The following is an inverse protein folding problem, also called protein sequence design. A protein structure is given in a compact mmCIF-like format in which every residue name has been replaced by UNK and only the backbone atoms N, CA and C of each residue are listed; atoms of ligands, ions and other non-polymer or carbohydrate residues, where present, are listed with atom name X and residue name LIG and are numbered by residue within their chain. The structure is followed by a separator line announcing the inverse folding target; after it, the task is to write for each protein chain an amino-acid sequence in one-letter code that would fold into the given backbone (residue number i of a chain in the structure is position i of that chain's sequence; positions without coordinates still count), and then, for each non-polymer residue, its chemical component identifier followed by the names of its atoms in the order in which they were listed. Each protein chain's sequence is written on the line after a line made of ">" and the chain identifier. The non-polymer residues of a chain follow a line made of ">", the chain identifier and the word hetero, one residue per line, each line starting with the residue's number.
data_IF_714699694758
#
_entry.id   IF_714699694758
#
_cell.length_a   1.000
_cell.length_b   1.000
_cell.length_c   1.000
_cell.angle_alpha   90.00
_cell.angle_beta   90.00
_cell.angle_gamma   90.00
#
_symmetry.space_group_name_H-M   'P 1'
#
loop_
_entity.id
_entity.type
_entity.pdbx_description
1 polymer ?
#
# COMPACT_ATOMS: atom_id res chain seq x y z
N UNK A 1 -11.60 64.12 -5.70
CA UNK A 1 -10.07 63.03 -6.12
C UNK A 1 -10.51 61.81 -5.64
N UNK A 2 -10.19 60.98 -6.18
CA UNK A 2 -10.60 59.75 -6.84
C UNK A 2 -10.52 58.94 -5.40
N UNK A 3 -11.52 58.09 -4.35
CA UNK A 3 -11.68 56.95 -3.97
C UNK A 3 -11.15 55.89 -4.23
N UNK A 4 -9.89 55.57 -3.83
CA UNK A 4 -8.69 53.85 -4.01
C UNK A 4 -9.50 52.76 -3.30
N UNK A 5 -10.60 52.15 -3.96
CA UNK A 5 -11.10 50.66 -4.07
C UNK A 5 -9.86 50.19 -3.81
N UNK A 6 -9.19 49.46 -2.62
CA UNK A 6 -8.28 48.15 -2.68
C UNK A 6 -9.18 47.15 -2.31
N UNK A 7 -9.28 46.86 -3.83
CA UNK A 7 -9.60 45.00 -3.65
C UNK A 7 -8.49 44.08 -3.56
N UNK A 8 -8.71 43.72 -1.92
CA UNK A 8 -7.94 42.91 -1.25
C UNK A 8 -8.09 41.34 -1.91
N UNK A 9 -7.97 40.78 -2.70
CA UNK A 9 -7.81 39.84 -3.28
C UNK A 9 -7.41 38.29 -2.48
N UNK A 10 -8.55 37.99 -2.08
CA UNK A 10 -8.53 36.50 -0.83
C UNK A 10 -8.06 35.52 -1.87
N UNK A 11 -6.83 34.80 -1.70
CA UNK A 11 -6.35 33.91 -2.07
C UNK A 11 -7.12 32.62 -1.31
N UNK A 12 -7.83 31.81 -1.95
CA UNK A 12 -8.06 30.36 -1.25
C UNK A 12 -6.73 29.57 -0.85
N UNK A 13 -6.46 29.27 0.45
CA UNK A 13 -5.44 28.84 1.10
C UNK A 13 -6.51 27.25 0.82
N UNK A 14 -5.93 26.36 -0.22
CA UNK A 14 -6.41 24.96 -0.61
C UNK A 14 -5.67 24.35 0.51
N UNK A 15 -5.62 23.59 1.90
CA UNK A 15 -5.25 22.95 2.48
C UNK A 15 -5.50 21.57 2.12
N UNK A 16 -4.88 21.34 0.96
CA UNK A 16 -4.32 19.88 0.35
C UNK A 16 -4.08 18.74 1.89
N UNK A 17 -4.70 18.17 2.32
CA UNK A 17 -4.25 17.20 3.09
C UNK A 17 -2.99 16.28 2.78
N UNK A 18 -1.91 16.68 3.33
CA UNK A 18 -0.76 15.48 2.01
C UNK A 18 -1.05 13.90 2.77
N UNK A 19 -1.61 13.36 2.04
CA UNK A 19 -1.50 11.64 2.55
C UNK A 19 -0.26 11.04 2.60
N UNK A 20 -0.75 10.79 3.70
CA UNK A 20 1.03 9.94 3.96
C UNK A 20 1.27 8.83 4.31
N UNK A 21 1.74 7.52 3.77
CA UNK A 21 2.27 6.50 3.65
C UNK A 21 3.12 6.22 5.12
N UNK A 22 3.59 6.90 5.79
CA UNK A 22 4.37 6.32 7.09
C UNK A 22 3.91 4.77 7.46
N UNK A 23 5.25 4.38 7.73
CA UNK A 23 5.36 2.67 7.41
C UNK A 23 4.45 1.53 6.90
N UNK A 24 4.27 2.16 5.96
CA UNK A 24 3.80 1.19 4.71
C UNK A 24 5.15 0.22 4.17
N UNK A 25 4.82 -0.79 4.56
CA UNK A 25 5.95 -1.81 4.26
C UNK A 25 6.20 -2.69 2.51
N UNK A 26 6.72 -2.51 1.59
CA UNK A 26 7.00 -3.31 0.63
C UNK A 26 7.42 -4.66 0.76
N UNK A 27 6.72 -5.83 0.15
CA UNK A 27 6.52 -7.12 0.56
C UNK A 27 7.44 -7.71 -1.09
N UNK A 28 8.18 -8.76 -1.22
CA UNK A 28 8.15 -9.27 -2.40
C UNK A 28 7.70 -10.86 -1.66
N UNK A 29 7.07 -11.34 -2.23
CA UNK A 29 6.52 -12.64 -1.82
C UNK A 29 6.96 -13.53 -3.18
N UNK A 30 7.20 -14.90 -3.17
CA UNK A 30 7.37 -16.17 -3.73
C UNK A 30 6.15 -17.28 -3.82
N UNK A 31 5.16 -17.23 -3.90
CA UNK A 31 4.22 -17.99 -4.03
C UNK A 31 4.80 -19.64 -4.94
N UNK A 32 5.21 -20.56 -4.48
CA UNK A 32 5.50 -22.08 -4.91
C UNK A 32 4.48 -22.84 -5.10
N UNK A 33 3.31 -23.27 -4.23
CA UNK A 33 2.18 -23.47 -5.21
C UNK A 33 1.10 -23.10 -4.80
N UNK A 34 -0.38 -23.14 -5.54
CA UNK A 34 -1.06 -23.22 -6.17
C UNK A 34 -2.25 -22.44 -5.13
N UNK A 35 -2.31 -23.08 -3.93
CA UNK A 35 -2.99 -22.96 -2.84
C UNK A 35 -2.12 -21.42 -2.39
N UNK A 36 -0.73 -20.83 -2.63
CA UNK A 36 -0.48 -19.79 -2.36
C UNK A 36 -0.80 -18.69 -3.01
N UNK A 37 -1.19 -18.94 -4.66
CA UNK A 37 -1.69 -18.32 -5.58
C UNK A 37 -2.86 -17.90 -5.25
N UNK A 38 -3.79 -18.62 -4.82
CA UNK A 38 -5.69 -18.96 -4.63
C UNK A 38 -5.72 -17.83 -3.57
N UNK A 39 -4.74 -18.04 -2.02
CA UNK A 39 -4.85 -17.23 -0.76
C UNK A 39 -4.45 -15.64 -1.24
N UNK A 40 -3.33 -15.84 -1.90
CA UNK A 40 -3.00 -14.28 -2.60
C UNK A 40 -3.94 -13.69 -3.47
N UNK A 41 -4.87 -14.32 -4.28
CA UNK A 41 -5.94 -13.71 -4.99
C UNK A 41 -7.10 -13.22 -4.04
N UNK A 42 -7.55 -14.44 -3.15
CA UNK A 42 -8.08 -13.73 -2.07
C UNK A 42 -8.05 -12.73 -1.24
N UNK A 43 -7.08 -12.56 -1.38
CA UNK A 43 -6.32 -11.28 -0.58
C UNK A 43 -6.47 -10.09 -1.47
N UNK A 44 -6.26 -9.93 -3.07
CA UNK A 44 -6.26 -9.00 -3.76
C UNK A 44 -7.90 -8.48 -3.98
N UNK A 45 -8.38 -9.25 -3.98
CA UNK A 45 -10.04 -8.74 -3.88
C UNK A 45 -10.68 -8.29 -2.66
N UNK A 46 -9.95 -8.61 -1.57
CA UNK A 46 -10.65 -8.11 -0.35
C UNK A 46 -10.32 -6.71 -0.37
N UNK A 47 -8.78 -6.63 -1.03
CA UNK A 47 -8.46 -4.95 -0.85
C UNK A 47 -8.48 -4.23 0.14
N UNK A 48 -8.26 -4.77 1.84
CA UNK A 48 -8.65 -3.81 2.81
C UNK A 48 -7.05 -3.93 3.46
N UNK A 49 -6.14 -2.52 3.14
CA UNK A 49 -5.31 -2.17 4.09
C UNK A 49 -3.52 -2.80 3.15
N UNK A 50 -4.02 -3.64 1.92
CA UNK A 50 -2.94 -4.15 0.99
C UNK A 50 -3.37 -3.68 -0.25
N UNK A 51 -1.78 -3.17 -0.98
CA UNK A 51 -1.95 -3.10 -2.27
C UNK A 51 -0.97 -3.53 -2.95
N UNK A 52 -1.65 -4.61 -3.86
CA UNK A 52 -0.76 -4.99 -4.97
C UNK A 52 -0.45 -4.48 -6.10
N UNK A 53 1.00 -3.80 -5.92
CA UNK A 53 1.35 -3.66 -6.89
C UNK A 53 1.41 -4.79 -8.02
N UNK A 54 1.91 -5.50 -7.73
CA UNK A 54 2.21 -7.11 -8.77
C UNK A 54 1.09 -7.86 -8.46
N UNK A 55 -0.10 -8.10 -9.16
CA UNK A 55 -0.99 -9.05 -8.55
C UNK A 55 -0.37 -10.74 -8.78
N UNK A 56 -1.05 -11.13 -7.70
CA UNK A 56 -0.95 -12.80 -8.05
C UNK A 56 -1.62 -13.59 -9.43
N UNK A 57 -0.47 -13.62 -9.85
CA UNK A 57 -1.30 -14.56 -11.32
C UNK A 57 -1.54 -15.69 -11.74
N UNK A 58 0.19 -16.40 -11.07
CA UNK A 58 0.67 -18.19 -11.34
C UNK A 58 1.63 -17.69 -10.33
N UNK A 59 2.07 -19.41 -9.78
CA UNK A 59 3.19 -19.81 -9.10
C UNK A 59 4.38 -19.80 -9.62
N UNK A 60 5.44 -19.78 -9.00
CA UNK A 60 6.36 -19.47 -9.33
C UNK A 60 7.08 -17.76 -9.92
N UNK A 61 5.99 -16.60 -10.03
CA UNK A 61 5.93 -15.63 -10.24
C UNK A 61 5.94 -14.51 -9.17
N UNK A 62 6.20 -13.77 -8.91
CA UNK A 62 6.95 -13.15 -7.87
C UNK A 62 5.81 -12.12 -7.56
N UNK A 63 5.37 -11.61 -6.39
CA UNK A 63 3.68 -10.74 -6.38
C UNK A 63 4.54 -9.68 -5.34
N UNK A 64 3.58 -8.76 -6.05
CA UNK A 64 4.74 -7.20 -4.65
C UNK A 64 3.39 -6.56 -3.89
N UNK A 65 3.32 -6.63 -3.02
CA UNK A 65 2.59 -6.10 -2.01
C UNK A 65 2.89 -5.16 -0.95
N UNK A 66 2.03 -3.58 -0.53
CA UNK A 66 2.53 -3.13 0.27
C UNK A 66 1.45 -2.85 1.24
N UNK A 67 1.97 -2.96 2.29
CA UNK A 67 1.08 -3.41 3.26
C UNK A 67 0.77 -2.21 4.21
N UNK A 68 -0.47 -1.98 4.65
CA UNK A 68 -0.63 -0.47 5.71
C UNK A 68 0.30 -0.73 7.06
N UNK A 69 0.81 -0.03 7.74
CA UNK A 69 1.03 -0.51 9.37
C UNK A 69 0.11 -1.30 10.04
N UNK A 70 -1.17 -1.57 10.11
CA UNK A 70 -2.03 -1.67 10.91
C UNK A 70 -2.44 -3.32 10.38
N UNK A 71 -2.22 -3.34 9.03
CA UNK A 71 -2.69 -4.81 8.31
C UNK A 71 -1.17 -5.50 8.20
N UNK A 72 -0.11 -4.78 8.72
CA UNK A 72 1.36 -5.63 8.75
C UNK A 72 1.55 -6.81 9.53
N UNK A 73 0.90 -7.11 10.97
CA UNK A 73 1.43 -8.15 11.65
C UNK A 73 0.26 -9.57 11.38
N UNK A 74 -0.60 -9.23 10.54
CA UNK A 74 -1.96 -9.92 10.29
C UNK A 74 -1.35 -10.47 9.16
N UNK A 75 -1.04 -9.82 8.52
CA UNK A 75 -0.54 -10.09 6.80
C UNK A 75 0.75 -10.82 7.24
N UNK A 76 1.64 -10.40 7.41
CA UNK A 76 2.93 -11.18 8.08
C UNK A 76 2.37 -12.70 8.40
N UNK A 77 1.66 -12.52 9.71
CA UNK A 77 1.48 -13.82 10.35
C UNK A 77 0.40 -15.01 9.71
N UNK A 78 -0.08 -14.52 8.74
CA UNK A 78 -0.93 -14.93 7.56
C UNK A 78 -0.47 -15.79 6.36
N UNK A 79 0.82 -15.24 6.19
CA UNK A 79 1.71 -15.87 4.91
C UNK A 79 2.93 -16.82 6.20
N UNK A 80 3.48 -16.58 7.38
CA UNK A 80 3.86 -17.48 7.80
C UNK A 80 2.94 -19.06 7.92
N UNK A 81 1.80 -18.77 8.64
CA UNK A 81 0.94 -19.73 8.28
C UNK A 81 0.86 -20.85 7.56
N UNK A 82 0.77 -20.27 6.38
CA UNK A 82 0.91 -20.80 4.78
C UNK A 82 2.56 -20.72 4.40
N UNK A 83 3.40 -20.98 5.25
CA UNK A 83 4.36 -20.95 4.57
C UNK A 83 4.75 -20.39 3.20
N UNK A 84 4.59 -19.08 3.15
CA UNK A 84 4.51 -18.50 1.81
C UNK A 84 5.84 -18.03 2.08
N UNK A 85 6.83 -17.67 1.22
CA UNK A 85 8.09 -17.42 1.11
C UNK A 85 7.84 -15.60 0.78
N UNK A 86 8.50 -14.80 2.16
CA UNK A 86 8.37 -13.65 1.28
C UNK A 86 9.56 -12.69 1.83
N UNK A 87 10.62 -11.49 1.15
CA UNK A 87 11.03 -10.70 1.67
C UNK A 87 10.51 -9.26 1.70
N UNK A 88 11.17 -8.68 3.03
CA UNK A 88 10.91 -7.46 3.03
C UNK A 88 11.74 -6.72 2.15
N UNK A 89 10.96 -5.69 1.37
CA UNK A 89 11.91 -5.12 0.87
C UNK A 89 12.45 -3.70 0.59
N UNK A 90 11.41 -2.74 1.41
CA UNK A 90 11.03 -1.50 2.28
C UNK A 90 10.20 -1.72 3.50
N UNK A 91 10.71 -1.17 4.49
CA UNK A 91 10.05 -0.96 6.00
C UNK A 91 9.31 -0.15 5.81
N UNK A 92 9.29 0.86 5.14
CA UNK A 92 8.68 2.82 5.25
C UNK A 92 9.22 3.06 3.79
N UNK A 93 8.26 2.98 3.06
CA UNK A 93 8.18 3.63 1.49
C UNK A 93 8.15 5.07 1.28
N UNK A 94 7.98 5.61 2.27
CA UNK A 94 7.78 7.04 2.29
C UNK A 94 9.34 7.76 2.64
N UNK A 95 10.13 7.07 3.36
CA UNK A 95 11.40 7.53 3.70
C UNK A 95 12.25 8.27 2.46
#
# INVERSE_FOLDING_TARGET
>A
MLLKLVLIGVLPFVLAEKVRYDNYALYKLHPSAEDHVDFLRDLYEESDGLDFWIPPVRKDEYVSVVASPAKRIEFEHSLKKRSVTYEVMLQDIQQ
#
